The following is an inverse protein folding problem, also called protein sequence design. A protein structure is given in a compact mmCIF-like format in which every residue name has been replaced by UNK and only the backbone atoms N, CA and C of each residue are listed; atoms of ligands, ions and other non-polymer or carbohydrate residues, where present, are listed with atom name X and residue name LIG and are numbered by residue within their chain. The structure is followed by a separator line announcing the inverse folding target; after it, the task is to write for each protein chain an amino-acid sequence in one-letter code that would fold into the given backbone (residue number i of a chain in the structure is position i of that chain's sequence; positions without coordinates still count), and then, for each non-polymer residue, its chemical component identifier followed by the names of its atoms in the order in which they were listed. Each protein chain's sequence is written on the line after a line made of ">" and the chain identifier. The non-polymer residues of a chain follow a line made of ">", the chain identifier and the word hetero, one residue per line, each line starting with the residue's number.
data_IF_986531315708
#
_entry.id   IF_986531315708
#
_cell.length_a   1.000
_cell.length_b   1.000
_cell.length_c   1.000
_cell.angle_alpha   90.00
_cell.angle_beta   90.00
_cell.angle_gamma   90.00
#
_symmetry.space_group_name_H-M   'P 1'
#
loop_
_entity.id
_entity.type
_entity.pdbx_description
1 polymer ?
#
# COMPACT_ATOMS: atom_id res chain seq x y z
N UNK A 1 -62.39 61.54 -34.96
CA UNK A 1 -61.54 61.37 -33.96
C UNK A 1 -60.52 62.35 -33.92
N UNK A 2 -60.87 62.06 -32.56
CA UNK A 2 -59.87 63.11 -31.82
C UNK A 2 -58.96 62.26 -31.61
N UNK A 3 -57.02 63.38 -31.45
CA UNK A 3 -56.17 62.38 -32.16
C UNK A 3 -55.73 61.93 -30.47
N UNK A 4 -56.21 62.22 -29.26
CA UNK A 4 -56.24 61.40 -28.09
C UNK A 4 -56.90 59.96 -27.98
N UNK A 5 -57.95 60.14 -29.19
CA UNK A 5 -58.91 58.80 -28.89
C UNK A 5 -57.78 57.42 -29.95
N UNK A 6 -56.80 58.21 -30.58
CA UNK A 6 -56.00 57.19 -31.72
C UNK A 6 -55.11 56.98 -30.71
N UNK A 7 -53.98 58.01 -30.53
CA UNK A 7 -53.26 57.35 -29.50
C UNK A 7 -53.48 56.13 -28.18
N UNK A 8 -54.36 57.03 -27.37
CA UNK A 8 -55.08 55.25 -26.47
C UNK A 8 -55.43 54.19 -26.98
N UNK A 9 -55.91 53.69 -28.27
CA UNK A 9 -56.12 53.38 -28.98
C UNK A 9 -54.72 52.49 -29.73
N UNK A 10 -53.75 53.49 -30.57
CA UNK A 10 -52.69 53.08 -30.64
C UNK A 10 -51.54 52.14 -29.25
N UNK A 11 -52.06 53.08 -28.24
CA UNK A 11 -51.31 52.33 -27.02
C UNK A 11 -52.01 50.74 -26.37
N UNK A 12 -53.24 51.13 -26.26
CA UNK A 12 -53.67 49.81 -25.85
C UNK A 12 -53.45 48.70 -26.90
N UNK A 13 -52.75 48.73 -28.27
CA UNK A 13 -52.30 47.97 -29.05
C UNK A 13 -51.17 47.61 -28.66
N UNK A 14 -50.28 48.57 -28.38
CA UNK A 14 -48.57 48.20 -28.23
C UNK A 14 -48.93 47.35 -27.05
N UNK A 15 -50.11 47.75 -25.79
CA UNK A 15 -49.98 46.95 -24.58
C UNK A 15 -50.47 45.50 -24.95
N UNK A 16 -51.00 45.06 -25.87
CA UNK A 16 -51.31 43.85 -26.05
C UNK A 16 -51.06 43.20 -26.86
N UNK A 17 -50.12 43.66 -27.57
CA UNK A 17 -49.44 43.11 -28.70
C UNK A 17 -47.78 41.91 -27.35
N UNK A 18 -47.75 42.10 -26.21
CA UNK A 18 -47.02 41.71 -25.40
C UNK A 18 -47.77 40.43 -24.96
N UNK A 19 -48.06 39.37 -25.72
CA UNK A 19 -48.49 37.93 -25.27
C UNK A 19 -47.51 37.70 -24.28
N UNK A 20 -48.40 37.07 -22.96
CA UNK A 20 -47.77 35.90 -21.92
C UNK A 20 -46.53 34.90 -22.59
N UNK A 21 -45.30 35.24 -22.87
CA UNK A 21 -44.23 33.85 -23.20
C UNK A 21 -44.92 32.78 -21.79
N UNK A 22 -45.01 31.91 -21.67
CA UNK A 22 -44.85 31.06 -21.21
C UNK A 22 -44.04 30.11 -21.16
N UNK A 23 -43.67 29.10 -20.59
CA UNK A 23 -42.27 28.21 -20.78
C UNK A 23 -42.75 26.74 -20.19
N UNK A 24 -42.37 26.11 -21.45
CA UNK A 24 -43.31 24.54 -21.23
C UNK A 24 -41.66 23.44 -21.19
N UNK A 25 -41.96 23.14 -20.02
CA UNK A 25 -40.44 21.59 -19.50
C UNK A 25 -41.18 20.62 -20.08
N UNK A 26 -40.15 19.72 -20.68
CA UNK A 26 -40.41 17.92 -20.52
C UNK A 26 -39.68 17.66 -20.56
N UNK A 27 -39.75 16.11 -19.60
CA UNK A 27 -39.07 15.28 -19.73
C UNK A 27 -38.61 14.22 -20.85
N UNK A 28 -37.85 13.71 -21.70
CA UNK A 28 -37.70 12.64 -22.62
C UNK A 28 -36.94 12.02 -22.17
N UNK A 29 -37.51 10.84 -22.07
CA UNK A 29 -36.00 9.09 -21.63
C UNK A 29 -35.56 9.02 -22.61
N UNK A 30 -33.81 9.63 -22.66
CA UNK A 30 -32.95 9.39 -23.51
C UNK A 30 -32.65 7.81 -23.19
N UNK A 31 -32.29 6.95 -22.17
CA UNK A 31 -31.76 5.76 -21.90
C UNK A 31 -32.40 5.09 -20.73
N UNK A 32 -31.99 3.75 -20.43
CA UNK A 32 -31.79 2.80 -19.76
C UNK A 32 -30.16 2.68 -19.66
N UNK A 33 -29.38 2.87 -18.33
CA UNK A 33 -28.13 3.12 -18.10
C UNK A 33 -28.12 2.12 -16.73
N UNK A 34 -26.72 0.98 -16.29
CA UNK A 34 -26.16 0.50 -15.35
C UNK A 34 -24.90 0.60 -14.98
N UNK A 35 -24.34 1.12 -13.60
CA UNK A 35 -23.26 1.42 -13.45
C UNK A 35 -22.61 0.42 -11.75
N UNK A 36 -21.80 0.21 -12.07
CA UNK A 36 -21.23 -0.48 -10.49
C UNK A 36 -20.89 0.70 -9.79
N UNK A 37 -21.21 0.92 -8.18
CA UNK A 37 -21.23 1.88 -7.32
C UNK A 37 -20.86 0.83 -6.10
N UNK A 38 -19.84 0.99 -5.24
CA UNK A 38 -19.41 0.76 -4.01
C UNK A 38 -20.53 0.74 -3.21
N UNK A 39 -21.01 -0.85 -2.76
CA UNK A 39 -22.08 -1.12 -1.84
C UNK A 39 -21.65 -0.45 -0.34
N UNK A 40 -22.57 0.48 -0.29
CA UNK A 40 -22.59 1.20 0.93
C UNK A 40 -22.91 0.22 2.40
N UNK A 41 -22.01 0.43 3.27
CA UNK A 41 -21.90 -0.63 4.75
C UNK A 41 -21.38 -1.88 4.46
N UNK A 42 -21.15 -2.39 3.08
CA UNK A 42 -20.18 -4.00 3.42
C UNK A 42 -18.95 -3.82 3.05
N UNK A 43 -17.87 -3.39 4.18
CA UNK A 43 -16.46 -3.44 4.37
C UNK A 43 -15.84 -4.46 4.50
N UNK A 44 -16.88 -5.96 5.29
CA UNK A 44 -16.22 -7.09 5.12
C UNK A 44 -15.72 -8.02 4.18
N UNK A 45 -14.66 -7.59 3.52
CA UNK A 45 -14.08 -8.74 2.41
C UNK A 45 -12.80 -8.87 3.61
N UNK A 46 -11.96 -9.99 3.25
CA UNK A 46 -11.27 -10.27 4.50
C UNK A 46 -9.80 -9.70 3.93
N UNK A 47 -8.69 -9.17 4.26
CA UNK A 47 -7.68 -8.27 3.85
C UNK A 47 -6.73 -9.49 2.52
N UNK A 48 -6.67 -9.17 1.42
CA UNK A 48 -5.93 -9.79 0.40
C UNK A 48 -4.69 -9.36 0.34
N UNK A 49 -3.39 -10.59 0.18
CA UNK A 49 -1.85 -10.56 0.48
C UNK A 49 -1.90 -11.01 -1.50
N UNK A 50 -1.63 -10.22 -2.31
CA UNK A 50 -1.25 -10.34 -3.48
C UNK A 50 0.21 -11.05 -3.92
N UNK A 51 0.15 -11.95 -5.43
CA UNK A 51 1.43 -12.65 -5.55
C UNK A 51 2.52 -11.76 -5.30
N UNK A 52 3.54 -12.68 -4.52
CA UNK A 52 4.45 -11.97 -4.11
C UNK A 52 5.64 -11.42 -5.18
N UNK A 53 6.13 -10.52 -5.39
CA UNK A 53 7.31 -10.15 -6.27
C UNK A 53 8.50 -10.19 -6.12
N UNK A 54 10.06 -10.82 -6.43
CA UNK A 54 10.87 -10.40 -6.02
C UNK A 54 11.40 -9.16 -6.46
N UNK A 55 12.24 -8.24 -5.93
CA UNK A 55 12.44 -6.99 -6.56
C UNK A 55 13.59 -6.26 -5.63
N UNK A 56 14.76 -6.31 -5.88
CA UNK A 56 16.09 -5.19 -4.86
C UNK A 56 15.95 -6.11 -3.16
N UNK A 57 16.17 -7.49 -3.25
CA UNK A 57 16.28 -8.18 -2.20
C UNK A 57 15.16 -8.17 -1.38
N UNK A 58 13.65 -7.59 -1.87
CA UNK A 58 12.93 -7.49 -1.13
C UNK A 58 11.74 -8.46 -2.05
N UNK A 59 10.81 -9.04 -1.02
CA UNK A 59 9.52 -9.88 -1.39
C UNK A 59 8.39 -8.84 -1.09
N UNK A 60 8.00 -8.00 -2.41
CA UNK A 60 6.66 -7.25 -2.18
C UNK A 60 5.58 -8.43 -2.46
N UNK A 61 4.48 -7.98 -1.62
CA UNK A 61 3.27 -8.49 -1.95
C UNK A 61 2.21 -7.06 -1.65
N UNK A 62 1.16 -6.67 -2.46
CA UNK A 62 0.23 -5.64 -1.87
C UNK A 62 -1.14 -6.20 -0.93
N UNK A 63 -0.76 -5.56 -0.43
CA UNK A 63 -1.97 -6.08 1.05
C UNK A 63 -2.94 -4.71 0.98
N UNK A 64 -4.54 -5.03 0.81
CA UNK A 64 -5.62 -4.50 0.73
C UNK A 64 -6.83 -5.17 0.84
N UNK A 65 -7.99 -4.80 0.61
CA UNK A 65 -9.13 -5.22 0.47
C UNK A 65 -9.80 -5.05 -0.36
N UNK A 66 -10.67 -6.27 -1.41
CA UNK A 66 -11.28 -6.14 -2.41
C UNK A 66 -12.45 -5.03 -1.74
N UNK A 67 -13.18 -4.11 -2.59
CA UNK A 67 -14.63 -3.68 -2.43
C UNK A 67 -15.80 -4.38 -2.81
N UNK A 68 -16.86 -4.42 -2.32
CA UNK A 68 -18.25 -4.96 -2.89
C UNK A 68 -18.72 -3.97 -3.69
N UNK A 69 -18.87 -4.22 -5.21
CA UNK A 69 -19.64 -3.33 -5.93
C UNK A 69 -21.12 -3.79 -6.12
N UNK A 70 -22.00 -2.97 -6.38
CA UNK A 70 -23.28 -3.45 -6.48
C UNK A 70 -23.89 -2.43 -7.75
N UNK A 71 -24.33 -3.20 -8.77
CA UNK A 71 -24.79 -2.50 -10.17
C UNK A 71 -26.25 -1.99 -9.95
N UNK A 72 -26.02 -0.91 -10.28
CA UNK A 72 -27.18 -0.06 -10.32
C UNK A 72 -27.77 0.35 -11.13
N UNK A 73 -29.13 0.57 -11.70
CA UNK A 73 -29.84 0.78 -12.68
C UNK A 73 -30.15 2.02 -12.89
N UNK A 74 -30.48 3.23 -14.07
CA UNK A 74 -31.16 4.76 -13.76
C UNK A 74 -31.40 5.18 -15.23
N UNK A 75 -32.26 5.40 -15.23
CA UNK A 75 -32.97 6.42 -16.08
C UNK A 75 -32.49 7.74 -16.62
N UNK A 76 -31.86 8.21 -17.61
CA UNK A 76 -31.73 9.10 -17.82
C UNK A 76 -32.47 9.89 -18.83
N UNK A 77 -32.82 11.18 -17.96
CA UNK A 77 -33.60 12.34 -18.84
C UNK A 77 -33.39 13.27 -19.42
N UNK A 78 -33.79 13.81 -20.52
CA UNK A 78 -33.31 14.82 -21.35
C UNK A 78 -34.61 15.71 -20.66
N UNK A 79 -34.00 16.88 -20.09
CA UNK A 79 -35.29 17.74 -19.66
C UNK A 79 -34.82 18.78 -21.05
N UNK A 80 -35.94 18.76 -21.86
CA UNK A 80 -36.19 20.06 -22.96
C UNK A 80 -36.74 21.26 -22.59
N UNK A 81 -36.82 22.49 -23.01
CA UNK A 81 -37.33 23.37 -22.71
C UNK A 81 -37.87 24.04 -24.00
N UNK A 82 -39.00 24.56 -24.11
CA UNK A 82 -39.46 25.73 -24.86
C UNK A 82 -40.50 26.56 -24.62
N UNK A 83 -40.37 27.73 -25.09
CA UNK A 83 -41.08 28.75 -25.07
C UNK A 83 -42.43 28.64 -25.87
N UNK A 84 -43.29 28.78 -25.14
CA UNK A 84 -44.95 29.13 -26.48
C UNK A 84 -45.61 30.19 -26.03
N UNK A 85 -46.35 31.13 -26.99
CA UNK A 85 -46.65 32.25 -26.89
C UNK A 85 -48.33 31.62 -26.82
N UNK A 86 -48.50 32.04 -25.51
CA UNK A 86 -50.34 31.77 -25.25
C UNK A 86 -51.08 33.06 -26.69
N UNK A 87 -52.30 32.36 -27.09
CA UNK A 87 -53.62 33.52 -27.75
C UNK A 87 -53.78 34.82 -26.75
N UNK A 88 -53.51 36.17 -26.76
CA UNK A 88 -54.26 37.02 -26.39
C UNK A 88 -55.24 37.31 -26.66
N UNK A 89 -56.49 37.46 -25.78
CA UNK A 89 -57.86 37.58 -26.34
C UNK A 89 -58.28 38.75 -27.17
N UNK A 90 -57.30 39.95 -27.43
CA UNK A 90 -56.96 40.66 -28.19
C UNK A 90 -56.59 40.48 -29.42
N UNK A 91 -54.98 40.06 -29.67
CA UNK A 91 -54.62 39.34 -30.77
C UNK A 91 -55.80 38.10 -31.93
N UNK A 92 -56.26 37.86 -31.04
CA UNK A 92 -57.85 36.87 -31.45
C UNK A 92 -58.79 37.77 -32.34
N UNK A 93 -59.25 39.03 -31.08
CA UNK A 93 -60.66 39.71 -31.94
C UNK A 93 -59.53 40.59 -33.29
N UNK A 94 -58.45 41.11 -32.56
CA UNK A 94 -57.78 41.72 -34.18
C UNK A 94 -57.72 40.76 -35.56
N UNK A 95 -57.21 39.57 -35.21
CA UNK A 95 -56.82 38.79 -36.09
C UNK A 95 -58.42 38.58 -36.84
N UNK A 96 -59.67 38.62 -36.32
CA UNK A 96 -61.27 38.43 -37.09
C UNK A 96 -61.44 39.94 -37.72
N UNK A 97 -60.99 40.91 -37.06
CA UNK A 97 -61.07 42.38 -37.85
C UNK A 97 -60.21 42.80 -38.63
N UNK A 98 -59.27 42.76 -38.55
CA UNK A 98 -58.10 43.03 -40.05
C UNK A 98 -58.27 41.56 -40.93
N UNK A 99 -59.08 40.86 -41.22
CA UNK A 99 -58.95 39.95 -42.11
C UNK A 99 -57.67 39.36 -42.38
N UNK A 100 -56.85 38.63 -41.13
CA UNK A 100 -55.81 37.63 -41.10
C UNK A 100 -54.58 38.23 -41.41
N UNK A 101 -54.68 39.36 -41.79
CA UNK A 101 -53.45 39.83 -42.34
C UNK A 101 -51.91 40.24 -41.77
N UNK A 102 -52.23 40.29 -40.22
CA UNK A 102 -51.22 40.34 -39.42
C UNK A 102 -50.29 39.09 -39.42
N UNK A 103 -51.30 38.39 -38.98
CA UNK A 103 -50.21 36.93 -38.47
C UNK A 103 -50.16 36.18 -39.64
N UNK A 104 -50.83 36.21 -41.15
CA UNK A 104 -50.88 35.24 -42.27
C UNK A 104 -48.91 35.78 -42.90
N UNK A 105 -48.70 36.62 -42.59
CA UNK A 105 -47.32 37.13 -43.06
C UNK A 105 -46.00 36.36 -42.65
N UNK A 106 -45.88 36.47 -40.90
CA UNK A 106 -44.77 35.68 -40.13
C UNK A 106 -45.54 34.67 -39.09
N UNK A 107 -45.84 33.76 -39.84
CA UNK A 107 -46.58 32.48 -39.07
C UNK A 107 -46.11 31.92 -37.80
N UNK A 108 -44.38 32.76 -37.69
CA UNK A 108 -43.87 31.59 -36.88
C UNK A 108 -43.88 32.72 -35.28
N UNK A 109 -43.85 33.81 -35.31
CA UNK A 109 -43.95 34.97 -34.54
C UNK A 109 -45.12 35.24 -33.02
N UNK A 110 -46.62 34.91 -33.75
CA UNK A 110 -47.07 35.41 -33.12
C UNK A 110 -48.00 34.03 -31.94
N UNK A 111 -48.45 32.94 -32.95
CA UNK A 111 -48.81 32.56 -31.73
C UNK A 111 -48.19 31.06 -31.92
N UNK A 112 -48.28 30.12 -30.79
CA UNK A 112 -47.70 28.90 -30.61
C UNK A 112 -46.62 28.40 -30.46
N UNK A 113 -46.06 27.42 -30.91
CA UNK A 113 -44.75 26.71 -30.40
C UNK A 113 -43.57 27.92 -31.16
N UNK A 114 -42.87 28.55 -30.36
CA UNK A 114 -41.97 29.64 -31.32
C UNK A 114 -40.73 28.39 -30.32
N UNK A 115 -39.87 28.37 -31.52
CA UNK A 115 -38.59 27.69 -31.20
C UNK A 115 -38.44 26.07 -31.38
N UNK A 116 -37.05 25.55 -31.34
CA UNK A 116 -37.29 23.84 -31.78
C UNK A 116 -37.04 24.05 -29.85
N UNK A 117 -37.17 22.36 -29.50
CA UNK A 117 -36.89 21.99 -28.06
C UNK A 117 -35.48 21.87 -27.70
N UNK A 118 -34.98 22.78 -26.95
CA UNK A 118 -33.56 22.88 -26.91
C UNK A 118 -33.47 21.99 -25.25
N UNK A 119 -32.29 21.39 -25.25
CA UNK A 119 -31.77 20.64 -24.33
C UNK A 119 -31.10 22.23 -22.72
N UNK A 120 -31.70 21.78 -21.93
CA UNK A 120 -31.49 22.58 -20.83
C UNK A 120 -30.44 21.41 -19.62
N UNK A 121 -31.05 20.89 -19.13
CA UNK A 121 -30.18 19.60 -18.83
C UNK A 121 -30.62 17.93 -18.49
N UNK A 122 -29.70 17.29 -18.51
CA UNK A 122 -29.81 16.03 -17.80
C UNK A 122 -30.02 15.76 -16.40
N UNK A 123 -30.97 14.70 -16.49
CA UNK A 123 -31.53 14.66 -14.87
C UNK A 123 -31.17 13.14 -15.03
N UNK A 124 -30.71 12.48 -13.51
CA UNK A 124 -30.62 10.67 -13.61
C UNK A 124 -31.78 10.89 -12.92
N UNK A 125 -33.00 10.04 -13.00
CA UNK A 125 -34.00 9.15 -12.05
C UNK A 125 -34.33 7.97 -12.08
N UNK A 126 -35.24 7.26 -11.31
CA UNK A 126 -35.51 6.00 -10.66
C UNK A 126 -34.11 5.52 -10.19
N UNK A 127 -33.17 5.50 -9.60
CA UNK A 127 -32.05 5.12 -9.28
C UNK A 127 -32.81 3.92 -8.12
N UNK A 128 -32.19 2.74 -8.92
CA UNK A 128 -32.36 1.24 -7.90
C UNK A 128 -31.21 0.72 -8.04
N UNK A 129 -30.66 0.01 -7.09
CA UNK A 129 -29.64 -1.53 -6.87
C UNK A 129 -30.31 -2.32 -7.14
N UNK A 130 -29.60 -3.19 -7.92
CA UNK A 130 -29.95 -4.58 -8.51
C UNK A 130 -29.39 -5.41 -7.28
N UNK A 131 -29.72 -6.91 -7.77
CA UNK A 131 -29.03 -7.91 -6.33
C UNK A 131 -27.96 -8.32 -7.28
N UNK A 132 -27.28 -8.12 -8.29
CA UNK A 132 -26.43 -8.34 -8.93
C UNK A 132 -25.09 -7.52 -8.13
N UNK A 133 -24.16 -8.52 -7.91
CA UNK A 133 -22.58 -7.80 -7.38
C UNK A 133 -21.73 -8.35 -7.45
N UNK A 134 -20.55 -7.70 -7.92
CA UNK A 134 -19.03 -8.02 -8.13
C UNK A 134 -18.07 -7.84 -6.95
N UNK A 135 -16.80 -8.44 -7.58
CA UNK A 135 -15.58 -7.53 -6.91
C UNK A 135 -15.47 -6.74 -7.60
N UNK A 136 -14.68 -5.85 -6.39
CA UNK A 136 -14.01 -3.88 -7.25
C UNK A 136 -12.78 -4.14 -7.09
N UNK A 137 -12.17 -3.46 -7.54
CA UNK A 137 -10.71 -3.22 -7.09
C UNK A 137 -10.44 -3.31 -6.10
N UNK A 138 -9.18 -3.96 -5.72
CA UNK A 138 -8.44 -4.07 -4.42
C UNK A 138 -7.57 -2.81 -3.89
N UNK A 139 -8.32 -2.44 -2.73
CA UNK A 139 -8.12 -0.88 -2.21
C UNK A 139 -6.77 -1.10 -1.27
N UNK A 140 -6.43 -0.10 -1.19
CA UNK A 140 -5.14 -0.55 0.01
C UNK A 140 -5.74 -0.13 1.40
N UNK A 141 -5.12 -0.81 2.20
CA UNK A 141 -5.44 -0.71 3.94
C UNK A 141 -5.18 0.94 4.23
N UNK A 142 -6.24 1.57 4.88
CA UNK A 142 -6.25 2.83 5.37
C UNK A 142 -5.00 3.09 6.62
N UNK A 143 -4.72 1.77 7.08
CA UNK A 143 -3.70 1.52 8.52
C UNK A 143 -2.96 0.34 8.38
N UNK A 144 -1.66 0.86 8.81
CA UNK A 144 -0.78 -0.53 8.77
C UNK A 144 -1.12 -2.08 9.32
N UNK A 145 -0.65 -3.29 8.68
CA UNK A 145 -1.17 -3.93 9.71
C UNK A 145 0.33 -5.04 9.84
N UNK A 146 0.49 -6.04 11.23
CA UNK A 146 1.35 -6.35 11.77
C UNK A 146 1.51 -7.93 11.10
N UNK A 147 2.16 -8.45 10.25
CA UNK A 147 2.93 -9.37 9.79
C UNK A 147 3.22 -10.36 10.50
N UNK A 148 3.33 -11.52 10.92
CA UNK A 148 4.50 -12.45 11.33
C UNK A 148 5.05 -13.71 10.11
N UNK A 149 6.13 -13.12 9.51
CA UNK A 149 6.79 -13.47 8.49
C UNK A 149 7.79 -14.40 8.91
N UNK A 150 7.41 -15.75 8.74
CA UNK A 150 8.64 -16.63 8.48
C UNK A 150 9.16 -16.81 7.38
N UNK A 151 10.15 -17.03 7.34
CA UNK A 151 11.72 -17.55 6.02
C UNK A 151 11.81 -18.75 6.75
N UNK A 152 11.99 -19.54 6.28
CA UNK A 152 12.43 -21.43 6.21
C UNK A 152 13.58 -21.39 4.85
N UNK A 153 14.77 -21.56 4.91
CA UNK A 153 15.76 -22.00 4.16
C UNK A 153 15.55 -23.82 3.99
N UNK A 154 15.83 -24.09 2.68
CA UNK A 154 15.85 -25.32 1.94
C UNK A 154 17.49 -25.50 1.53
N UNK A 155 17.92 -26.86 1.73
CA UNK A 155 19.20 -27.51 0.81
C UNK A 155 18.68 -27.87 -0.57
N UNK A 156 19.76 -28.24 -1.51
CA UNK A 156 19.62 -28.84 -2.66
C UNK A 156 19.01 -29.78 -2.92
N UNK A 157 18.03 -30.87 -1.73
CA UNK A 157 17.55 -31.61 -1.88
C UNK A 157 16.41 -31.53 -1.30
N UNK A 158 16.06 -30.52 -0.83
CA UNK A 158 14.26 -29.81 -0.43
C UNK A 158 14.14 -30.15 1.01
N UNK A 159 15.46 -29.95 1.88
CA UNK A 159 15.24 -30.30 3.43
C UNK A 159 15.67 -29.26 4.31
N UNK A 160 15.01 -28.64 5.29
CA UNK A 160 14.91 -27.51 5.91
C UNK A 160 16.13 -27.65 6.52
N UNK A 161 17.02 -26.12 6.50
CA UNK A 161 18.17 -25.93 7.22
C UNK A 161 18.43 -25.09 8.40
N UNK A 162 17.06 -24.51 8.20
CA UNK A 162 16.61 -23.57 9.28
C UNK A 162 15.40 -22.20 9.26
N UNK A 163 14.66 -21.67 10.00
CA UNK A 163 13.75 -21.06 9.62
C UNK A 163 14.34 -19.86 10.52
N UNK A 164 13.85 -18.39 10.14
CA UNK A 164 13.85 -17.19 10.78
C UNK A 164 12.47 -16.53 10.65
N UNK A 165 12.15 -16.31 11.82
CA UNK A 165 10.59 -15.64 11.79
C UNK A 165 11.08 -13.92 12.67
N UNK A 166 10.21 -13.25 11.97
CA UNK A 166 9.91 -11.46 11.95
C UNK A 166 8.44 -10.86 11.71
N UNK A 167 8.29 -10.30 12.96
CA UNK A 167 6.87 -9.18 12.65
C UNK A 167 7.79 -8.28 12.12
N UNK A 168 6.66 -7.68 11.00
CA UNK A 168 6.92 -7.27 9.79
C UNK A 168 5.30 -5.72 9.36
N UNK A 169 5.11 -4.57 9.62
CA UNK A 169 3.75 -3.71 9.08
C UNK A 169 4.47 -3.97 7.63
N UNK A 170 3.11 -3.85 7.24
CA UNK A 170 2.75 -3.01 5.70
C UNK A 170 2.72 -2.25 5.95
N UNK A 171 3.41 -1.24 4.96
CA UNK A 171 3.56 0.55 4.84
C UNK A 171 2.91 0.91 3.34
N UNK A 172 1.99 1.48 3.14
CA UNK A 172 1.03 2.16 2.10
C UNK A 172 0.84 1.20 1.12
N UNK A 173 0.03 -0.13 1.64
CA UNK A 173 -0.75 -1.17 1.21
C UNK A 173 0.32 -2.55 0.59
N UNK A 174 1.68 -2.09 1.07
CA UNK A 174 2.88 -3.02 0.58
C UNK A 174 3.10 -3.98 1.84
N UNK A 175 3.20 -5.15 1.73
CA UNK A 175 3.92 -5.93 2.51
C UNK A 175 5.72 -6.22 2.29
N UNK A 176 6.70 -5.63 2.55
CA UNK A 176 8.10 -5.77 2.60
C UNK A 176 9.06 -6.54 2.97
N UNK A 177 9.10 -7.45 2.64
CA UNK A 177 9.87 -8.71 3.33
C UNK A 177 11.13 -8.67 3.15
N UNK A 178 12.28 -7.94 3.91
CA UNK A 178 14.00 -8.34 3.39
C UNK A 178 14.09 -9.34 3.50
N UNK A 179 14.19 -10.33 2.52
CA UNK A 179 14.87 -11.62 2.11
C UNK A 179 16.47 -11.68 2.49
N UNK A 180 16.90 -10.97 1.96
CA UNK A 180 18.38 -10.83 2.12
C UNK A 180 19.04 -10.70 3.62
N UNK A 181 18.60 -9.88 4.59
CA UNK A 181 18.52 -9.54 5.90
C UNK A 181 18.29 -11.04 7.10
N UNK A 182 17.16 -11.68 6.40
CA UNK A 182 16.23 -12.57 7.26
C UNK A 182 16.99 -13.99 6.72
N UNK A 183 17.59 -13.94 5.46
CA UNK A 183 18.26 -15.27 4.98
C UNK A 183 19.82 -15.09 5.20
N UNK A 184 20.34 -14.15 5.60
CA UNK A 184 21.83 -14.56 5.56
C UNK A 184 21.44 -14.64 7.81
N UNK A 185 20.16 -14.67 8.70
CA UNK A 185 20.38 -15.09 9.86
C UNK A 185 19.92 -16.67 10.05
N UNK A 186 19.74 -17.32 8.90
CA UNK A 186 19.81 -18.73 8.56
C UNK A 186 21.16 -19.89 9.04
N UNK A 187 21.56 -20.69 9.46
CA UNK A 187 22.69 -21.27 9.97
C UNK A 187 23.57 -21.85 9.26
N UNK A 188 22.48 -22.47 7.80
CA UNK A 188 23.81 -22.85 6.54
C UNK A 188 22.83 -21.96 5.48
N UNK A 189 23.95 -21.81 4.65
CA UNK A 189 23.09 -21.43 3.18
C UNK A 189 21.91 -22.02 2.70
N UNK A 190 21.03 -21.01 2.37
CA UNK A 190 19.90 -21.98 1.50
C UNK A 190 20.31 -22.23 0.12
N UNK A 191 19.66 -23.13 -0.31
CA UNK A 191 19.79 -23.07 -2.06
C UNK A 191 17.85 -22.99 -2.03
N UNK A 192 16.93 -22.64 -1.73
CA UNK A 192 15.82 -21.74 -2.42
C UNK A 192 15.47 -21.25 -0.49
N UNK A 193 14.39 -20.58 -0.62
CA UNK A 193 13.32 -19.54 0.76
C UNK A 193 11.97 -19.76 -0.04
N UNK A 194 11.69 -20.54 1.45
CA UNK A 194 9.89 -20.89 1.92
C UNK A 194 9.43 -19.02 2.70
N UNK A 195 8.55 -18.36 2.03
CA UNK A 195 7.76 -17.61 2.41
C UNK A 195 6.53 -17.58 3.32
N UNK A 196 6.41 -17.81 4.50
CA UNK A 196 5.31 -17.26 4.78
C UNK A 196 4.53 -16.42 5.66
N UNK A 197 3.85 -15.62 5.22
CA UNK A 197 3.48 -14.21 6.19
C UNK A 197 1.62 -14.44 6.36
N UNK A 198 1.75 -14.79 7.86
CA UNK A 198 0.42 -14.46 8.13
C UNK A 198 0.03 -13.05 9.52
N UNK A 199 -1.06 -12.47 9.16
CA UNK A 199 -2.04 -11.18 9.94
C UNK A 199 -3.25 -11.72 10.32
N UNK A 200 -3.57 -11.02 11.46
CA UNK A 200 -4.89 -11.44 11.84
C UNK A 200 -6.28 -10.44 10.64
N UNK A 201 -7.27 -11.45 10.33
CA UNK A 201 -7.95 -10.81 9.62
C UNK A 201 -7.97 -10.72 8.24
N UNK A 202 -6.36 -11.62 7.42
CA UNK A 202 -5.67 -11.81 6.58
C UNK A 202 -6.83 -13.59 6.18
N UNK A 203 -7.25 -13.86 4.82
CA UNK A 203 -7.86 -14.82 5.26
C UNK A 203 -7.25 -16.22 4.94
N UNK A 204 -6.05 -15.97 4.11
CA UNK A 204 -5.17 -17.07 3.62
C UNK A 204 -4.40 -16.24 3.93
N UNK A 205 -2.99 -16.72 4.30
CA UNK A 205 -1.42 -16.67 4.46
C UNK A 205 -0.87 -16.18 2.93
N UNK A 206 0.16 -15.62 2.91
CA UNK A 206 0.91 -15.44 1.94
C UNK A 206 1.84 -16.82 1.87
N UNK A 207 1.91 -17.34 0.86
CA UNK A 207 2.83 -18.88 0.56
C UNK A 207 3.69 -17.92 -0.81
N UNK A 208 4.89 -17.97 -0.69
CA UNK A 208 6.44 -17.87 -1.62
C UNK A 208 7.61 -19.19 -1.31
N UNK A 209 7.05 -19.08 -2.87
CA UNK A 209 8.76 -19.98 -3.16
C UNK A 209 9.68 -19.08 -4.08
N UNK A 210 11.02 -18.56 -3.25
CA UNK A 210 11.78 -18.13 -3.82
C UNK A 210 12.87 -19.52 -4.53
N UNK A 211 13.05 -19.44 -5.77
CA UNK A 211 14.01 -19.92 -6.57
C UNK A 211 15.38 -19.94 -5.94
N UNK A 212 16.39 -21.02 -6.34
CA UNK A 212 17.76 -20.53 -6.17
C UNK A 212 18.57 -19.61 -6.91
N UNK A 213 17.66 -19.73 -8.20
CA UNK A 213 18.75 -18.63 -9.17
C UNK A 213 18.56 -17.17 -8.66
N UNK A 214 17.16 -16.63 -8.06
CA UNK A 214 16.73 -15.35 -7.37
C UNK A 214 17.32 -15.60 -6.21
N UNK A 215 17.95 -16.33 -5.32
CA UNK A 215 18.37 -16.74 -4.01
C UNK A 215 19.70 -16.30 -4.38
N UNK A 216 20.71 -16.78 -5.37
CA UNK A 216 21.66 -16.06 -5.70
C UNK A 216 21.85 -14.69 -6.50
N UNK A 217 21.05 -14.08 -6.41
CA UNK A 217 20.32 -12.75 -6.88
C UNK A 217 20.63 -12.06 -5.55
N UNK A 218 20.29 -12.32 -4.45
CA UNK A 218 20.26 -11.98 -3.67
C UNK A 218 21.72 -11.78 -2.90
N UNK A 219 22.84 -12.17 -3.51
CA UNK A 219 23.82 -12.03 -3.24
C UNK A 219 24.33 -12.21 -1.47
N UNK A 220 24.18 -13.37 -1.22
CA UNK A 220 23.65 -13.65 0.54
C UNK A 220 25.62 -13.70 1.23
N UNK A 221 26.05 -12.53 1.61
CA UNK A 221 27.46 -12.97 2.16
C UNK A 221 27.04 -13.17 3.64
N UNK A 222 27.48 -14.13 4.21
CA UNK A 222 27.08 -14.52 6.29
C UNK A 222 28.48 -15.70 6.43
N UNK A 223 28.93 -14.93 7.35
CA UNK A 223 30.50 -15.62 7.58
C UNK A 223 30.38 -17.23 8.06
N UNK A 224 29.08 -17.27 8.73
CA UNK A 224 28.57 -18.63 9.54
C UNK A 224 28.38 -19.43 8.70
N UNK A 225 28.33 -19.41 7.18
CA UNK A 225 28.28 -20.40 5.87
C UNK A 225 29.86 -20.91 6.20
N UNK A 226 30.68 -20.12 6.20
CA UNK A 226 32.11 -20.99 5.51
C UNK A 226 32.57 -21.78 6.24
N UNK A 227 33.58 -23.07 5.83
CA UNK A 227 33.83 -23.60 6.87
C UNK A 227 34.53 -23.07 7.92
N UNK A 228 34.32 -24.06 9.16
CA UNK A 228 35.16 -23.44 9.88
C UNK A 228 36.69 -22.78 10.34
N UNK A 229 37.39 -23.31 9.22
CA UNK A 229 39.07 -23.00 9.52
C UNK A 229 38.84 -21.75 8.93
N UNK A 230 37.96 -21.07 7.90
CA UNK A 230 38.04 -19.96 6.89
C UNK A 230 36.84 -18.85 7.99
N UNK A 231 36.31 -19.35 8.88
CA UNK A 231 35.05 -18.64 10.03
C UNK A 231 36.22 -17.76 10.95
N UNK A 232 37.04 -19.12 11.56
CA UNK A 232 38.37 -18.44 12.31
C UNK A 232 39.29 -17.49 11.73
N UNK A 233 39.58 -17.79 10.21
CA UNK A 233 40.67 -16.85 9.52
C UNK A 233 39.64 -14.84 9.50
N UNK A 234 38.21 -15.10 8.93
CA UNK A 234 38.00 -13.84 9.07
C UNK A 234 37.46 -13.41 10.56
N UNK A 235 37.16 -13.49 11.44
CA UNK A 235 37.20 -13.19 12.70
C UNK A 235 38.78 -12.75 13.15
N UNK A 236 39.60 -13.61 13.28
CA UNK A 236 41.11 -13.90 13.86
C UNK A 236 41.65 -11.89 12.32
N UNK A 237 40.99 -11.96 11.45
CA UNK A 237 41.50 -10.48 10.99
C UNK A 237 41.11 -9.51 11.33
N UNK A 238 39.36 -9.34 11.63
CA UNK A 238 38.37 -8.51 12.19
C UNK A 238 39.19 -8.31 13.92
N UNK A 239 39.87 -9.08 14.47
CA UNK A 239 39.87 -9.05 15.64
C UNK A 239 40.97 -7.98 16.15
N UNK A 240 42.21 -8.07 15.28
CA UNK A 240 43.32 -7.30 15.89
C UNK A 240 42.86 -6.04 15.27
N UNK A 241 42.50 -5.64 14.32
CA UNK A 241 41.94 -3.69 14.19
C UNK A 241 41.20 -3.47 15.32
N UNK A 242 39.85 -4.36 15.52
CA UNK A 242 39.41 -3.86 17.02
C UNK A 242 40.19 -4.19 18.16
N UNK A 243 40.86 -4.89 18.52
CA UNK A 243 42.14 -4.36 19.54
C UNK A 243 42.77 -3.51 19.43
N UNK A 244 43.52 -2.85 18.18
CA UNK A 244 44.51 -1.67 18.47
C UNK A 244 43.73 -0.68 18.38
N UNK A 245 42.32 -0.35 18.02
CA UNK A 245 41.97 0.77 18.27
C UNK A 245 41.07 1.09 19.74
N UNK A 246 40.79 0.20 20.54
CA UNK A 246 40.53 -0.14 21.75
C UNK A 246 39.23 -0.18 21.55
N UNK A 247 38.65 -0.92 20.72
CA UNK A 247 36.81 -1.29 20.88
C UNK A 247 37.23 -2.32 21.13
N UNK A 248 36.69 -2.74 22.29
CA UNK A 248 36.89 -3.46 23.46
C UNK A 248 35.80 -4.36 23.29
N UNK A 249 34.00 -3.64 22.73
CA UNK A 249 32.81 -4.29 22.86
C UNK A 249 32.64 -5.15 21.42
N UNK A 250 33.17 -4.44 20.22
CA UNK A 250 33.50 -5.19 18.92
C UNK A 250 34.23 -6.44 19.46
N UNK A 251 35.51 -6.53 19.76
CA UNK A 251 36.77 -7.22 19.84
C UNK A 251 35.64 -8.63 20.86
N UNK A 252 35.25 -8.53 21.68
CA UNK A 252 33.84 -9.26 22.51
C UNK A 252 33.21 -10.09 21.70
N UNK A 253 32.62 -9.13 20.92
CA UNK A 253 31.56 -9.84 19.84
C UNK A 253 32.27 -10.69 18.94
N UNK A 254 33.31 -10.30 18.98
CA UNK A 254 34.67 -11.59 17.45
C UNK A 254 35.03 -12.55 18.45
N UNK A 255 35.17 -12.20 19.65
CA UNK A 255 35.64 -13.37 20.73
C UNK A 255 34.79 -14.60 21.27
N UNK A 256 33.55 -13.97 21.20
CA UNK A 256 32.14 -14.82 21.09
C UNK A 256 32.04 -16.05 20.20
N UNK A 257 32.29 -14.87 18.73
CA UNK A 257 32.21 -16.22 17.63
C UNK A 257 33.35 -16.74 17.33
N UNK A 258 34.53 -16.51 17.44
CA UNK A 258 35.58 -17.73 17.78
C UNK A 258 35.16 -18.65 18.45
N UNK A 259 35.31 -18.51 20.06
CA UNK A 259 34.69 -19.78 20.86
C UNK A 259 33.56 -20.50 20.48
N UNK A 260 32.65 -20.13 19.89
CA UNK A 260 31.37 -20.56 19.13
C UNK A 260 32.03 -21.59 17.75
N UNK A 261 33.06 -21.32 17.31
CA UNK A 261 33.40 -22.24 16.17
C UNK A 261 34.34 -23.17 16.69
N UNK A 262 35.50 -22.69 17.68
CA UNK A 262 36.62 -23.60 18.11
C UNK A 262 36.61 -23.09 20.02
N UNK A 263 35.87 -24.11 20.35
CA UNK A 263 35.44 -24.05 21.88
C UNK A 263 36.69 -23.94 22.78
N UNK A 264 37.83 -24.95 22.18
CA UNK A 264 39.04 -24.23 23.02
C UNK A 264 40.32 -23.60 22.18
N UNK A 265 39.92 -22.27 22.22
CA UNK A 265 40.80 -21.51 20.91
C UNK A 265 42.02 -21.35 21.94
N UNK A 266 43.61 -21.18 20.89
CA UNK A 266 44.43 -21.20 21.72
C UNK A 266 44.88 -20.14 23.22
N UNK A 267 45.44 -20.52 23.44
CA UNK A 267 45.95 -19.84 24.51
C UNK A 267 45.99 -18.66 24.40
N UNK A 268 47.16 -18.18 24.19
CA UNK A 268 46.84 -16.42 23.19
C UNK A 268 45.47 -15.58 23.34
N UNK A 269 44.89 -16.21 22.40
CA UNK A 269 43.39 -15.84 22.37
C UNK A 269 42.11 -15.99 23.23
N UNK A 270 42.77 -17.13 24.65
CA UNK A 270 42.11 -17.00 25.90
C UNK A 270 42.43 -15.99 26.20
N UNK A 271 43.61 -15.70 26.70
CA UNK A 271 44.23 -14.40 27.55
C UNK A 271 43.80 -13.25 27.26
N UNK A 272 43.96 -12.95 25.93
CA UNK A 272 43.09 -11.93 25.09
C UNK A 272 41.82 -11.57 25.27
N UNK A 273 40.65 -12.38 25.03
CA UNK A 273 39.22 -12.20 25.59
C UNK A 273 39.14 -11.86 26.93
N UNK A 274 40.00 -12.65 27.93
CA UNK A 274 40.14 -12.30 29.22
C UNK A 274 40.40 -10.49 29.96
N UNK A 275 41.67 -10.28 29.40
CA UNK A 275 41.78 -9.04 29.27
C UNK A 275 40.74 -8.18 28.62
N UNK A 276 40.26 -8.35 27.42
CA UNK A 276 39.43 -7.75 26.63
C UNK A 276 38.09 -7.35 28.27
N UNK A 277 37.25 -8.43 28.45
CA UNK A 277 36.47 -8.62 29.96
C UNK A 277 36.82 -7.56 30.95
N UNK A 278 38.19 -7.49 31.07
CA UNK A 278 38.34 -6.67 31.70
C UNK A 278 38.16 -5.39 32.05
N UNK A 279 38.80 -4.85 30.82
CA UNK A 279 38.70 -3.28 29.90
C UNK A 279 37.14 -3.41 30.21
N UNK A 280 35.86 -4.22 29.61
CA UNK A 280 34.27 -4.05 29.93
C UNK A 280 34.31 -4.58 31.20
N UNK A 281 34.90 -4.17 32.40
CA UNK A 281 34.63 -4.46 33.59
C UNK A 281 33.65 -5.89 33.90
N UNK A 282 33.43 -6.60 33.22
CA UNK A 282 32.95 -7.50 33.72
C UNK A 282 33.67 -9.04 33.77
N UNK A 283 34.27 -8.46 35.40
CA UNK A 283 35.16 -9.00 36.26
C UNK A 283 35.01 -10.76 36.42
N UNK A 284 33.39 -11.05 36.82
CA UNK A 284 33.60 -12.58 36.53
C UNK A 284 33.61 -13.83 35.55
N UNK A 285 33.45 -12.65 33.67
CA UNK A 285 33.73 -13.64 33.11
C UNK A 285 35.02 -13.31 32.98
N UNK A 286 35.65 -12.52 32.98
CA UNK A 286 36.94 -12.31 33.51
C UNK A 286 38.37 -13.12 33.94
N UNK A 287 37.80 -13.24 35.21
CA UNK A 287 38.31 -14.12 36.13
C UNK A 287 37.99 -15.73 35.79
N UNK A 288 36.99 -15.99 35.21
CA UNK A 288 36.60 -17.38 34.67
C UNK A 288 37.75 -17.65 33.73
N UNK A 289 37.69 -16.63 32.72
CA UNK A 289 38.87 -17.22 31.48
C UNK A 289 40.46 -16.98 31.76
N UNK A 290 40.75 -15.69 32.83
CA UNK A 290 42.18 -16.23 32.72
C UNK A 290 42.55 -16.98 33.64
N UNK A 291 41.33 -17.92 35.15
CA UNK A 291 41.59 -19.30 35.81
C UNK A 291 42.03 -20.56 34.43
N UNK A 292 41.09 -20.58 33.78
CA UNK A 292 41.22 -21.39 32.23
C UNK A 292 42.63 -21.12 32.04
N UNK A 293 43.00 -19.99 31.07
CA UNK A 293 44.13 -19.94 30.87
C UNK A 293 45.57 -20.47 31.68
N UNK A 294 45.13 -19.93 32.97
CA UNK A 294 46.74 -20.33 33.56
C UNK A 294 46.34 -22.01 34.03
N UNK A 295 45.39 -22.33 34.17
CA UNK A 295 45.41 -24.04 33.82
C UNK A 295 45.48 -25.07 33.02
N UNK A 296 45.14 -24.41 31.31
CA UNK A 296 45.63 -24.83 30.17
C UNK A 296 47.18 -24.40 30.15
N UNK A 297 47.91 -23.50 30.61
CA UNK A 297 49.11 -23.23 30.47
C UNK A 297 50.18 -23.89 31.62
N UNK A 298 49.58 -24.48 32.29
CA UNK A 298 50.82 -24.87 33.63
C UNK A 298 51.12 -23.97 34.35
N UNK A 299 50.25 -22.73 33.95
CA UNK A 299 51.16 -21.24 34.89
C UNK A 299 52.42 -20.76 34.33
N UNK A 300 52.45 -21.88 32.75
CA UNK A 300 53.99 -20.87 32.26
C UNK A 300 53.94 -20.68 31.05
N UNK A 301 52.83 -20.18 30.53
CA UNK A 301 52.65 -19.57 29.26
C UNK A 301 52.61 -18.14 29.58
N UNK A 302 53.22 -17.26 27.72
CA UNK A 302 54.09 -16.15 27.74
C UNK A 302 52.74 -15.17 28.81
N UNK A 303 51.97 -15.10 29.01
CA UNK A 303 51.24 -13.66 29.92
C UNK A 303 50.82 -14.72 31.06
N UNK A 304 51.57 -15.55 31.54
CA UNK A 304 50.67 -15.77 33.04
C UNK A 304 50.95 -14.75 34.08
N UNK A 305 52.23 -13.82 34.27
CA UNK A 305 52.76 -13.14 35.11
C UNK A 305 51.41 -12.06 35.28
N UNK A 306 51.18 -11.73 33.97
CA UNK A 306 50.42 -10.51 33.76
C UNK A 306 48.46 -11.00 34.21
N UNK A 307 48.36 -12.04 33.66
CA UNK A 307 46.69 -13.16 34.16
C UNK A 307 47.37 -13.00 35.44
N UNK A 308 48.17 -13.42 36.43
CA UNK A 308 47.76 -13.24 37.72
C UNK A 308 47.76 -12.08 38.54
N UNK A 309 48.35 -11.27 38.04
CA UNK A 309 48.31 -9.59 37.92
C UNK A 309 46.65 -8.77 37.97
N UNK A 310 46.43 -9.34 36.73
CA UNK A 310 45.10 -9.00 36.33
C UNK A 310 43.93 -9.76 37.58
N UNK A 311 43.95 -10.97 37.61
CA UNK A 311 43.53 -11.61 38.63
C UNK A 311 43.54 -11.25 40.44
N UNK A 312 44.76 -10.42 40.96
CA UNK A 312 44.70 -10.04 42.08
C UNK A 312 43.90 -9.02 42.03
N UNK A 313 43.62 -8.34 40.97
CA UNK A 313 43.12 -6.94 41.08
C UNK A 313 41.64 -6.79 40.72
N UNK A 314 41.02 -8.21 40.12
CA UNK A 314 39.86 -8.24 40.08
C UNK A 314 38.93 -8.74 40.90
#
# INVERSE_FOLDING_TARGET
>A
MSLRAFVLACAMLVLAGCGSVHYQERAVLVGQYSEWRKAPGRTDQPVVVTKPRARDALLVADVGQYTVERQWTYEVYRIEGRRTREPDMVSLALGAATLGLGCAIDTEGCFGEYGEWEERQTQRRNERSTDNERRGPLEPLQRPLSFTVRVQGLDPRERPVGEVQRVIASTEGELRVPLAAMAQRLPKRPTTLLVEAKAPGVAEPLLASVPGHLVTDLQLDADQWLPPAEQLRVYRARLAPALRAGNHEAAQKIFERIEQVNPEPPAEIQFLHANTLVKLRRNAAARRKLEQYLARTGGNGEHAAEARRLLSGL
#
